data_IF_458348466709
#
_entry.id   IF_458348466709
#
_cell.length_a   1.000
_cell.length_b   1.000
_cell.length_c   1.000
_cell.angle_alpha   90.00
_cell.angle_beta   90.00
_cell.angle_gamma   90.00
#
_symmetry.space_group_name_H-M   'P 1'
#
loop_
_entity.id
_entity.type
_entity.pdbx_description
1 polymer ?
#
# COMPACT_ATOMS: atom_id res chain seq x y z
N UNK A 1 11.05 40.83 -37.11
CA UNK A 1 10.92 42.16 -36.48
C UNK A 1 9.32 42.69 -37.03
N UNK A 2 8.62 41.51 -37.34
CA UNK A 2 6.98 41.33 -37.73
C UNK A 2 6.07 40.80 -36.85
N UNK A 3 6.71 40.25 -35.69
CA UNK A 3 5.30 39.86 -34.50
C UNK A 3 5.17 41.06 -33.79
N UNK A 4 6.07 41.74 -33.55
CA UNK A 4 5.69 42.43 -32.39
C UNK A 4 5.02 43.56 -32.54
N UNK A 5 5.13 44.12 -34.22
CA UNK A 5 4.00 45.35 -34.87
C UNK A 5 2.76 44.94 -34.66
N UNK A 6 2.57 43.73 -34.80
CA UNK A 6 1.26 42.57 -34.96
C UNK A 6 0.06 42.82 -33.69
N UNK A 7 0.99 42.67 -32.99
CA UNK A 7 1.00 42.83 -31.42
C UNK A 7 0.48 44.20 -30.86
N UNK A 8 1.03 45.16 -31.16
CA UNK A 8 0.90 46.67 -31.04
C UNK A 8 -0.26 47.27 -31.62
N UNK A 9 -0.60 46.57 -32.85
CA UNK A 9 -1.36 46.92 -33.93
C UNK A 9 -2.92 46.19 -33.31
N UNK A 10 -2.68 45.50 -32.96
CA UNK A 10 -3.68 44.50 -32.71
C UNK A 10 -4.85 44.89 -31.22
N UNK A 11 -3.62 45.53 -30.35
CA UNK A 11 -3.88 46.68 -29.05
C UNK A 11 -4.67 48.09 -29.12
N UNK A 12 -3.95 48.50 -29.98
CA UNK A 12 -4.32 49.90 -30.19
C UNK A 12 -6.02 50.06 -31.14
N UNK A 13 -6.29 48.99 -32.42
CA UNK A 13 -7.71 48.35 -32.65
C UNK A 13 -8.42 48.07 -31.54
N UNK A 14 -7.74 47.36 -30.66
CA UNK A 14 -8.83 46.82 -29.78
C UNK A 14 -9.62 48.19 -28.56
N UNK A 15 -8.52 49.29 -28.31
CA UNK A 15 -8.26 50.25 -27.30
C UNK A 15 -9.64 51.20 -28.01
N UNK A 16 -9.72 51.66 -29.50
CA UNK A 16 -10.16 52.52 -30.23
C UNK A 16 -12.21 51.56 -30.21
N UNK A 17 -11.80 50.65 -30.44
CA UNK A 17 -13.05 49.83 -30.35
C UNK A 17 -13.78 49.30 -29.07
N UNK A 18 -13.02 49.92 -28.16
CA UNK A 18 -13.84 50.25 -26.64
C UNK A 18 -14.03 51.24 -26.13
N UNK A 19 -12.84 52.35 -26.58
CA UNK A 19 -13.72 53.64 -26.48
C UNK A 19 -14.97 54.29 -27.17
N UNK A 20 -15.32 53.89 -28.48
CA UNK A 20 -16.20 53.97 -29.41
C UNK A 20 -17.77 53.25 -29.05
N UNK A 21 -17.28 52.34 -28.49
CA UNK A 21 -18.53 51.14 -28.12
C UNK A 21 -19.02 51.61 -26.35
N UNK A 22 -18.24 52.50 -25.43
CA UNK A 22 -18.34 53.06 -24.27
C UNK A 22 -19.33 54.63 -24.47
N UNK A 23 -18.77 55.08 -25.74
CA UNK A 23 -19.28 56.76 -25.78
C UNK A 23 -20.82 56.25 -26.67
N UNK A 24 -21.44 55.15 -27.12
CA UNK A 24 -22.34 54.87 -27.56
C UNK A 24 -23.40 54.13 -26.99
N UNK A 25 -23.39 53.67 -25.86
CA UNK A 25 -23.52 53.08 -24.41
C UNK A 25 -24.40 54.30 -23.46
N UNK A 26 -23.74 55.25 -23.49
CA UNK A 26 -24.40 56.45 -23.01
C UNK A 26 -25.09 57.26 -23.58
N UNK A 27 -25.08 57.08 -24.64
CA UNK A 27 -26.66 57.85 -25.33
C UNK A 27 -28.06 56.72 -25.23
N UNK A 28 -27.77 55.81 -25.53
CA UNK A 28 -28.65 54.57 -25.18
C UNK A 28 -28.89 54.47 -24.01
N UNK A 29 -28.27 54.33 -22.94
CA UNK A 29 -28.84 54.04 -21.60
C UNK A 29 -29.94 55.17 -21.24
N UNK A 30 -29.55 56.55 -21.44
CA UNK A 30 -30.49 57.38 -21.07
C UNK A 30 -32.19 57.41 -21.71
N UNK A 31 -32.06 56.79 -23.19
CA UNK A 31 -33.11 56.65 -23.60
C UNK A 31 -33.95 55.64 -23.56
N UNK A 32 -33.39 54.32 -23.02
CA UNK A 32 -34.21 53.28 -22.71
C UNK A 32 -34.64 53.29 -20.86
N UNK A 33 -34.52 54.00 -20.15
CA UNK A 33 -35.16 54.53 -18.89
C UNK A 33 -36.19 54.72 -18.65
N UNK A 34 -37.20 55.11 -19.81
CA UNK A 34 -38.49 55.83 -20.37
C UNK A 34 -39.00 54.16 -20.04
N UNK A 35 -38.60 53.32 -20.96
CA UNK A 35 -39.33 52.23 -21.51
C UNK A 35 -39.11 51.11 -20.68
N UNK A 36 -38.14 51.43 -19.99
CA UNK A 36 -37.89 50.47 -18.89
C UNK A 36 -38.82 50.08 -17.76
N UNK A 37 -39.08 51.28 -17.27
CA UNK A 37 -40.39 50.61 -16.29
C UNK A 37 -41.65 49.52 -16.56
N UNK A 38 -42.33 49.75 -17.74
CA UNK A 38 -43.24 49.21 -18.51
C UNK A 38 -42.62 47.66 -19.10
N UNK A 39 -41.23 47.54 -19.74
CA UNK A 39 -40.56 46.37 -19.76
C UNK A 39 -40.27 45.20 -18.58
N UNK A 40 -40.00 46.17 -17.59
CA UNK A 40 -39.33 45.74 -16.24
C UNK A 40 -40.43 44.65 -15.46
N UNK A 41 -41.67 44.69 -15.57
CA UNK A 41 -42.51 43.34 -15.17
C UNK A 41 -42.23 42.42 -15.82
N UNK A 42 -42.25 42.23 -17.24
CA UNK A 42 -41.95 40.95 -18.35
C UNK A 42 -40.54 40.60 -18.09
N UNK A 43 -39.88 41.95 -18.26
CA UNK A 43 -38.51 41.26 -17.86
C UNK A 43 -37.74 41.03 -16.94
N UNK A 44 -38.49 41.24 -15.68
CA UNK A 44 -38.08 40.58 -14.12
C UNK A 44 -38.92 39.21 -14.18
N UNK A 45 -40.22 38.79 -14.95
CA UNK A 45 -40.42 37.59 -15.11
C UNK A 45 -39.32 36.67 -15.68
N UNK A 46 -39.04 36.87 -16.92
CA UNK A 46 -38.15 36.37 -17.83
C UNK A 46 -36.83 36.15 -17.20
N UNK A 47 -36.39 37.11 -16.58
CA UNK A 47 -34.73 37.74 -15.93
C UNK A 47 -34.74 36.42 -14.24
N UNK A 48 -35.65 36.46 -13.79
CA UNK A 48 -35.79 35.18 -12.61
C UNK A 48 -35.96 34.06 -13.30
N UNK A 49 -36.36 33.65 -14.45
CA UNK A 49 -35.81 32.21 -14.74
C UNK A 49 -34.25 31.84 -15.27
N UNK A 50 -33.89 33.11 -15.92
CA UNK A 50 -32.58 32.97 -16.53
C UNK A 50 -31.20 32.86 -15.22
N UNK A 51 -31.81 33.56 -14.24
CA UNK A 51 -30.80 33.85 -12.94
C UNK A 51 -31.21 32.48 -11.91
N UNK A 52 -32.28 31.83 -12.00
CA UNK A 52 -32.35 30.41 -11.39
C UNK A 52 -31.89 29.25 -12.14
N UNK A 53 -31.38 29.58 -13.38
CA UNK A 53 -31.05 28.65 -14.44
C UNK A 53 -29.30 28.87 -14.14
N UNK A 54 -28.78 29.94 -14.44
CA UNK A 54 -27.38 30.79 -13.46
C UNK A 54 -27.41 29.74 -12.59
N UNK A 55 -27.71 30.02 -11.52
CA UNK A 55 -27.83 29.49 -10.06
C UNK A 55 -27.50 28.09 -9.89
N UNK A 56 -28.86 27.48 -10.66
CA UNK A 56 -28.41 25.96 -10.86
C UNK A 56 -27.02 25.64 -11.30
N UNK A 57 -26.34 25.92 -12.43
CA UNK A 57 -25.19 25.52 -13.22
C UNK A 57 -24.26 25.30 -11.97
N UNK A 58 -23.89 27.12 -11.30
CA UNK A 58 -23.29 27.33 -10.23
C UNK A 58 -23.17 26.81 -9.40
N UNK A 59 -24.20 25.81 -8.68
CA UNK A 59 -24.00 24.98 -7.55
C UNK A 59 -23.81 23.93 -7.77
N UNK A 60 -24.02 23.45 -9.09
CA UNK A 60 -23.04 22.06 -9.72
C UNK A 60 -21.72 22.37 -9.86
N UNK A 61 -21.12 23.54 -10.29
CA UNK A 61 -19.99 23.88 -10.74
C UNK A 61 -19.05 23.91 -9.41
N UNK A 62 -20.07 24.07 -8.21
CA UNK A 62 -19.22 24.42 -7.09
C UNK A 62 -18.91 23.07 -5.97
N UNK A 63 -20.10 22.33 -6.41
CA UNK A 63 -20.28 21.14 -5.46
C UNK A 63 -19.74 19.58 -6.10
N UNK A 64 -20.02 19.66 -7.69
CA UNK A 64 -18.83 18.52 -8.23
C UNK A 64 -17.73 18.05 -8.07
N UNK A 65 -16.64 19.28 -8.07
CA UNK A 65 -15.03 18.76 -7.96
C UNK A 65 -15.35 18.15 -6.69
N UNK A 66 -15.77 18.88 -5.76
CA UNK A 66 -15.57 18.00 -4.46
C UNK A 66 -15.87 16.89 -3.91
N UNK A 67 -16.97 16.52 -4.88
CA UNK A 67 -17.50 14.89 -4.29
C UNK A 67 -16.82 14.14 -5.30
N UNK A 68 -15.59 14.70 -6.68
CA UNK A 68 -15.19 13.70 -7.25
C UNK A 68 -13.70 13.52 -6.24
N UNK A 69 -13.56 14.68 -5.89
CA UNK A 69 -11.93 14.68 -5.15
C UNK A 69 -12.12 13.48 -4.11
N UNK A 70 -13.24 13.52 -3.48
CA UNK A 70 -13.46 13.05 -2.24
C UNK A 70 -13.29 11.37 -3.04
N UNK A 71 -14.16 10.97 -3.66
CA UNK A 71 -14.11 9.67 -4.36
C UNK A 71 -12.93 9.40 -4.94
N UNK A 72 -12.16 10.15 -5.61
CA UNK A 72 -10.06 9.85 -5.65
C UNK A 72 -9.72 9.18 -4.56
N UNK A 73 -9.83 10.60 -3.63
CA UNK A 73 -9.18 9.98 -2.30
C UNK A 73 -9.37 9.11 -1.38
N UNK A 74 -10.53 8.36 -1.37
CA UNK A 74 -10.99 7.49 -0.95
C UNK A 74 -10.66 5.76 -1.52
N UNK A 75 -11.15 6.36 -2.50
CA UNK A 75 -10.52 4.92 -3.74
C UNK A 75 -9.06 4.86 -3.30
N UNK A 76 -8.14 5.80 -3.19
CA UNK A 76 -6.24 5.59 -3.32
C UNK A 76 -6.40 5.48 -1.97
N UNK A 77 -7.18 5.65 -0.86
CA UNK A 77 -6.77 4.87 0.51
C UNK A 77 -7.09 4.45 0.35
N UNK A 78 -8.15 3.43 -0.29
CA UNK A 78 -8.88 2.26 -0.02
C UNK A 78 -8.03 1.46 -0.90
N UNK A 79 -7.30 1.61 -1.39
CA UNK A 79 -6.11 0.59 -2.87
C UNK A 79 -4.97 0.66 -1.80
N UNK A 80 -4.42 1.63 -1.12
CA UNK A 80 -3.27 1.34 -0.15
C UNK A 80 -3.58 0.13 1.16
N UNK A 81 -4.62 0.37 1.82
CA UNK A 81 -5.09 -0.53 2.59
C UNK A 81 -5.51 -1.92 2.15
N UNK A 82 -6.00 -2.20 1.09
CA UNK A 82 -6.01 -3.62 0.44
C UNK A 82 -4.38 -4.30 0.08
N UNK A 83 -3.78 -3.50 -0.68
CA UNK A 83 -2.38 -4.07 -0.89
C UNK A 83 -1.77 -4.01 0.10
N UNK A 84 -1.16 -3.42 1.09
CA UNK A 84 -0.81 -4.10 2.35
C UNK A 84 -1.41 -5.14 3.12
N UNK A 85 -2.61 -4.89 3.19
CA UNK A 85 -2.86 -6.69 3.93
C UNK A 85 -3.12 -7.71 3.03
N UNK A 86 -3.30 -7.35 1.89
CA UNK A 86 -3.23 -8.72 0.82
C UNK A 86 -2.26 -9.05 -0.03
N UNK A 87 -0.35 -8.39 0.92
CA UNK A 87 0.54 -8.83 -0.20
C UNK A 87 2.14 -8.35 0.85
N UNK A 88 1.59 -6.82 1.35
CA UNK A 88 3.04 -6.63 2.54
C UNK A 88 3.02 -7.38 3.49
N UNK A 89 1.69 -7.61 4.38
CA UNK A 89 1.50 -8.08 5.53
C UNK A 89 1.64 -10.22 5.52
N UNK A 90 1.50 -10.49 4.68
CA UNK A 90 1.76 -12.15 4.20
C UNK A 90 3.14 -12.35 4.10
N UNK A 91 4.06 -11.35 3.01
CA UNK A 91 5.00 -10.77 3.09
C UNK A 91 6.05 -10.93 4.24
N UNK A 92 5.72 -10.26 4.99
CA UNK A 92 6.34 -9.48 6.02
C UNK A 92 6.13 -10.81 7.00
N UNK A 93 5.04 -11.47 7.16
CA UNK A 93 5.48 -12.50 8.38
C UNK A 93 5.83 -13.60 7.90
N UNK A 94 6.17 -14.07 6.02
CA UNK A 94 6.84 -15.00 5.95
C UNK A 94 8.02 -14.76 5.99
N UNK A 95 8.14 -13.57 5.62
CA UNK A 95 10.35 -13.31 5.86
C UNK A 95 10.17 -13.90 7.02
N UNK A 96 9.74 -13.30 8.53
CA UNK A 96 9.74 -13.66 9.87
C UNK A 96 10.11 -14.79 10.45
N UNK A 97 8.95 -15.50 10.01
CA UNK A 97 9.17 -16.86 10.02
C UNK A 97 10.28 -17.87 9.24
N UNK A 98 11.14 -17.29 8.38
CA UNK A 98 12.05 -17.85 7.62
C UNK A 98 13.13 -17.19 8.63
N UNK A 99 13.46 -16.38 9.10
CA UNK A 99 14.07 -16.11 9.32
C UNK A 99 14.32 -16.58 11.03
N UNK A 100 13.29 -16.84 11.69
CA UNK A 100 13.19 -18.09 13.32
C UNK A 100 13.35 -19.05 12.65
N UNK A 101 12.72 -19.91 11.54
CA UNK A 101 13.13 -21.22 11.38
C UNK A 101 14.73 -21.26 11.00
N UNK A 102 15.20 -20.22 10.51
CA UNK A 102 17.31 -20.18 9.79
C UNK A 102 17.48 -20.02 11.50
N UNK A 103 16.64 -19.61 12.37
CA UNK A 103 17.32 -19.60 13.83
C UNK A 103 17.12 -20.50 14.97
N UNK A 104 16.90 -21.55 14.28
CA UNK A 104 16.53 -23.11 14.87
C UNK A 104 15.19 -23.02 15.18
N UNK A 105 14.54 -22.01 15.29
CA UNK A 105 13.24 -22.47 15.56
C UNK A 105 11.76 -22.89 14.96
N UNK A 106 12.04 -24.49 15.34
CA UNK A 106 11.84 -25.58 14.18
C UNK A 106 10.27 -25.72 14.24
N UNK A 107 10.08 -25.06 15.65
CA UNK A 107 8.18 -25.36 15.74
C UNK A 107 7.78 -24.11 14.88
N UNK A 108 8.38 -23.27 13.90
CA UNK A 108 7.67 -22.15 13.24
C UNK A 108 6.77 -22.65 12.11
N UNK A 109 5.36 -22.04 12.25
CA UNK A 109 4.70 -22.58 10.98
C UNK A 109 3.42 -21.11 10.45
N UNK A 110 3.72 -21.06 9.09
CA UNK A 110 2.77 -20.18 8.37
C UNK A 110 1.17 -20.76 8.74
N UNK A 111 0.35 -19.59 8.59
CA UNK A 111 -1.34 -19.92 8.75
C UNK A 111 -1.85 -20.51 7.39
N UNK A 112 -2.29 -21.72 8.01
CA UNK A 112 -2.94 -22.66 7.11
C UNK A 112 -4.25 -22.25 6.24
N UNK A 113 -4.75 -21.04 7.01
CA UNK A 113 -5.72 -20.43 6.08
C UNK A 113 -5.22 -19.40 4.95
N UNK A 114 -4.41 -18.99 4.81
CA UNK A 114 -4.07 -18.06 4.00
C UNK A 114 -4.38 -19.01 2.08
N UNK A 115 -5.07 -18.57 1.36
CA UNK A 115 -5.29 -18.54 0.62
C UNK A 115 -4.16 -18.41 -1.24
N UNK A 116 -4.92 -18.87 -2.21
CA UNK A 116 -4.19 -18.78 -3.50
C UNK A 116 -2.44 -18.97 -3.68
N UNK A 117 -1.62 -18.33 -3.61
CA UNK A 117 -0.16 -18.21 -3.55
C UNK A 117 0.48 -18.26 -2.41
N UNK A 118 0.08 -17.31 -1.89
CA UNK A 118 0.52 -17.14 -0.10
C UNK A 118 -0.23 -18.71 0.57
N UNK A 119 -1.43 -19.44 0.04
CA UNK A 119 -1.14 -20.51 0.93
C UNK A 119 -0.50 -21.26 0.51
N UNK A 120 -0.20 -21.89 -0.93
CA UNK A 120 0.99 -22.17 -1.31
C UNK A 120 2.00 -22.21 -0.92
N UNK A 121 2.25 -21.46 -0.49
CA UNK A 121 3.45 -21.00 -0.33
C UNK A 121 4.10 -21.30 1.05
N UNK A 122 2.51 -20.77 1.85
CA UNK A 122 2.70 -21.39 3.85
C UNK A 122 2.46 -22.84 3.42
N UNK A 123 1.97 -23.92 2.57
CA UNK A 123 2.20 -25.29 2.63
C UNK A 123 3.64 -26.00 2.50
N UNK A 124 3.80 -25.15 1.49
CA UNK A 124 5.34 -25.76 1.27
C UNK A 124 6.70 -25.38 2.27
N UNK A 125 5.98 -24.23 3.09
CA UNK A 125 7.32 -23.79 4.09
C UNK A 125 7.03 -24.55 5.20
N UNK A 126 5.48 -24.94 5.64
CA UNK A 126 5.07 -26.22 6.63
C UNK A 126 5.94 -27.22 6.24
N UNK A 127 5.78 -27.91 5.28
CA UNK A 127 6.54 -28.84 4.61
C UNK A 127 7.85 -29.12 5.20
N UNK A 128 8.48 -27.55 4.62
CA UNK A 128 10.26 -27.78 4.88
C UNK A 128 9.85 -27.39 6.24
N UNK A 129 9.35 -27.48 7.08
CA UNK A 129 9.37 -27.20 8.93
C UNK A 129 9.56 -28.36 9.55
N UNK A 130 8.65 -29.18 8.83
CA UNK A 130 8.40 -30.39 9.39
C UNK A 130 9.38 -31.63 9.20
N UNK A 131 10.45 -31.34 7.48
CA UNK A 131 11.05 -32.54 7.78
C UNK A 131 12.09 -31.86 8.12
N UNK A 132 12.53 -30.61 8.64
CA UNK A 132 14.01 -29.68 9.10
C UNK A 132 13.64 -30.32 10.78
N UNK A 133 12.96 -30.12 11.50
CA UNK A 133 12.31 -30.95 12.45
C UNK A 133 12.19 -32.20 12.86
N UNK A 134 11.99 -33.06 12.07
CA UNK A 134 12.16 -34.22 12.05
C UNK A 134 13.55 -34.91 12.04
N UNK A 135 14.05 -33.81 10.73
CA UNK A 135 15.67 -34.66 10.35
C UNK A 135 16.59 -34.59 12.07
N UNK A 136 16.25 -33.27 12.15
CA UNK A 136 16.96 -32.57 14.13
C UNK A 136 16.24 -33.20 15.25
N UNK A 137 15.35 -33.65 15.23
CA UNK A 137 15.16 -34.90 16.05
C UNK A 137 15.90 -36.50 16.02
N UNK A 138 16.05 -36.42 15.12
CA UNK A 138 16.49 -38.04 14.28
C UNK A 138 18.40 -37.64 14.95
N UNK A 139 18.43 -36.78 14.63
CA UNK A 139 19.90 -36.39 14.63
C UNK A 139 20.25 -36.28 15.99
N UNK A 140 19.81 -35.76 17.26
CA UNK A 140 19.61 -35.73 18.73
C UNK A 140 19.71 -37.07 19.04
N UNK A 141 18.29 -38.05 18.43
CA UNK A 141 18.96 -39.39 18.84
C UNK A 141 19.82 -40.42 18.24
N UNK A 142 20.50 -40.01 17.34
CA UNK A 142 21.95 -40.59 16.78
C UNK A 142 23.14 -40.49 17.47
N UNK A 143 22.71 -38.96 17.62
CA UNK A 143 23.99 -38.85 18.88
C UNK A 143 23.96 -38.87 20.30
N UNK A 144 22.57 -39.47 21.00
CA UNK A 144 22.31 -39.64 22.44
C UNK A 144 23.03 -41.42 22.12
N UNK A 145 22.56 -42.29 21.07
CA UNK A 145 22.78 -43.41 21.08
C UNK A 145 24.60 -43.85 21.05
N UNK A 146 25.40 -42.32 20.10
CA UNK A 146 26.47 -43.09 19.74
C UNK A 146 27.17 -42.05 21.40
N UNK A 147 26.82 -41.58 22.44
CA UNK A 147 27.61 -40.98 23.13
C UNK A 147 27.32 -42.15 24.35
N UNK A 148 26.27 -42.87 24.32
CA UNK A 148 26.07 -43.91 25.47
C UNK A 148 26.93 -45.38 24.56
N UNK A 149 27.01 -45.58 23.56
CA UNK A 149 28.00 -46.35 23.01
C UNK A 149 29.31 -46.33 23.78
N UNK A 150 30.04 -45.04 23.21
CA UNK A 150 31.53 -44.37 23.77
C UNK A 150 31.16 -44.81 25.08
N UNK A 151 30.09 -44.28 25.99
CA UNK A 151 30.42 -44.72 27.30
C UNK A 151 30.71 -45.66 28.07
N UNK A 152 29.79 -46.80 27.26
CA UNK A 152 29.63 -48.14 27.81
C UNK A 152 31.30 -48.75 27.21
N UNK A 153 31.43 -48.13 26.32
CA UNK A 153 33.20 -49.14 25.98
C UNK A 153 34.25 -48.43 26.46
N UNK A 154 33.87 -47.03 27.03
CA UNK A 154 35.16 -46.50 27.94
C UNK A 154 34.74 -47.27 29.32
N UNK A 155 33.79 -48.02 29.15
CA UNK A 155 33.37 -48.30 30.74
C UNK A 155 34.16 -49.76 30.91
N UNK A 156 34.06 -50.31 29.70
CA UNK A 156 34.44 -52.03 29.55
C UNK A 156 36.46 -51.91 29.31
N UNK A 157 36.87 -51.11 28.54
CA UNK A 157 38.31 -51.00 28.72
C UNK A 157 38.75 -50.09 29.77
N UNK A 158 38.36 -49.67 30.60
CA UNK A 158 38.79 -49.14 31.99
C UNK A 158 38.50 -50.60 33.08
N UNK A 159 37.25 -51.44 32.89
CA UNK A 159 37.34 -52.19 33.43
C UNK A 159 38.08 -53.69 32.99
N UNK A 160 38.35 -53.57 32.18
CA UNK A 160 39.85 -54.50 31.70
C UNK A 160 41.33 -53.91 32.03
N UNK A 161 41.30 -53.21 32.35
CA UNK A 161 42.99 -52.30 32.90
C UNK A 161 43.31 -52.63 34.53
N UNK A 162 42.03 -52.53 35.02
CA UNK A 162 41.82 -52.85 35.98
C UNK A 162 42.00 -54.30 36.66
N UNK A 163 41.44 -54.87 35.84
CA UNK A 163 41.51 -56.70 35.68
C UNK A 163 43.04 -56.95 35.66
N UNK A 164 43.21 -56.38 34.63
CA UNK A 164 45.29 -57.01 34.01
C UNK A 164 46.09 -56.05 35.49
N UNK A 165 45.77 -55.44 35.65
CA UNK A 165 46.98 -54.97 37.12
C UNK A 165 46.67 -55.52 38.24
N UNK A 166 45.38 -56.00 38.51
CA UNK A 166 45.15 -57.13 40.09
C UNK A 166 45.78 -58.84 39.33
N UNK A 167 45.79 -58.73 38.05
CA UNK A 167 46.28 -60.00 37.81
C UNK A 167 48.20 -59.86 38.17
N UNK A 168 48.71 -58.92 37.71
CA UNK A 168 50.12 -58.49 37.61
C UNK A 168 50.45 -58.87 39.04
N UNK A 169 49.86 -58.33 39.80
CA UNK A 169 49.63 -57.91 41.26
C UNK A 169 50.07 -59.63 41.78
N UNK A 170 49.31 -60.26 41.64
CA UNK A 170 49.11 -61.63 41.92
C UNK A 170 49.92 -62.72 41.73
N UNK A 171 50.27 -62.20 40.14
CA UNK A 171 51.59 -63.26 39.72
C UNK A 171 52.82 -63.00 40.22
N UNK A 172 53.34 -61.97 41.20
CA UNK A 172 54.41 -60.96 41.64
C UNK A 172 54.66 -61.98 42.93
N UNK A 173 54.10 -61.74 44.19
CA UNK A 173 53.57 -62.34 45.16
C UNK A 173 53.99 -64.23 45.00
#
# INVERSE_FOLDING_TARGET
MGSLFIILAAFLLVGILYAVSFSRLDRVVVGLEEEIWRADWLAAEQQAAVFAEIEAVRRVMREAPVAWGMLVVTAAVSATFITLRSIAQPLERTTEATTRLAAGHLEERLPAEWAGEFGQLAAAFNEMAERLQASYTDLERQVAERTRALQEANYALQRRAVQLEASFEVGRA
#
